data_IF_155585244331
#
_entry.id   IF_155585244331
#
_cell.length_a   1.000
_cell.length_b   1.000
_cell.length_c   1.000
_cell.angle_alpha   90.00
_cell.angle_beta   90.00
_cell.angle_gamma   90.00
#
_symmetry.space_group_name_H-M   'P 1'
#
loop_
_entity.id
_entity.type
_entity.pdbx_description
1 polymer ?
#
# COMPACT_ATOMS: atom_id res chain seq x y z
N UNK A 1 24.34 6.34 2.14
CA UNK A 1 22.91 5.70 1.69
C UNK A 1 22.30 4.98 2.50
N UNK A 2 21.98 5.37 4.13
CA UNK A 2 21.26 4.51 4.82
C UNK A 2 19.93 4.88 5.06
N UNK A 3 19.81 6.81 5.48
CA UNK A 3 18.71 7.44 5.99
C UNK A 3 17.86 7.25 4.96
N UNK A 4 17.79 7.56 3.66
CA UNK A 4 17.06 7.72 2.50
C UNK A 4 16.21 6.53 2.24
N UNK A 5 16.89 5.48 2.80
CA UNK A 5 16.05 3.57 2.45
C UNK A 5 15.28 3.70 3.52
N UNK A 6 15.54 3.99 5.02
CA UNK A 6 14.96 3.93 6.30
C UNK A 6 13.56 4.98 6.30
N UNK A 7 13.71 5.95 5.64
CA UNK A 7 12.51 6.87 5.59
C UNK A 7 11.32 6.30 4.60
N UNK A 8 11.75 5.56 3.26
CA UNK A 8 11.15 4.82 2.35
C UNK A 8 10.12 3.85 2.85
N UNK A 9 11.34 3.11 3.21
CA UNK A 9 10.61 1.69 4.50
C UNK A 9 9.52 2.11 5.21
N UNK A 10 10.33 2.78 6.04
CA UNK A 10 8.98 3.47 6.98
C UNK A 10 7.56 4.29 6.28
N UNK A 11 7.92 5.11 5.15
CA UNK A 11 6.63 5.73 4.77
C UNK A 11 5.40 4.32 4.05
N UNK A 12 6.45 3.00 3.53
CA UNK A 12 5.48 1.81 2.60
C UNK A 12 5.02 1.36 3.98
N UNK A 13 5.70 1.53 5.07
CA UNK A 13 5.27 0.69 6.02
C UNK A 13 3.83 1.29 6.87
N UNK A 14 3.71 2.54 6.96
CA UNK A 14 2.55 3.74 7.44
C UNK A 14 1.90 3.87 6.80
N UNK A 15 1.81 3.93 5.03
CA UNK A 15 0.53 3.33 4.41
C UNK A 15 0.38 2.06 4.03
N UNK A 16 0.91 0.99 4.48
CA UNK A 16 0.10 -0.39 4.55
C UNK A 16 -0.55 -0.36 5.68
N UNK A 17 0.06 -0.07 6.62
CA UNK A 17 -0.81 0.25 8.25
C UNK A 17 -2.28 0.85 7.70
N UNK A 18 -2.13 1.82 7.06
CA UNK A 18 -3.24 3.00 7.12
C UNK A 18 -4.48 1.78 6.00
N UNK A 19 -4.04 1.27 4.69
CA UNK A 19 -4.82 0.60 3.84
C UNK A 19 -5.27 -0.43 4.95
N UNK A 20 -4.47 -1.50 6.15
CA UNK A 20 -4.70 -2.17 6.86
C UNK A 20 -6.26 -1.69 7.71
N UNK A 21 -6.18 -0.94 8.09
CA UNK A 21 -7.09 -0.36 9.10
C UNK A 21 -8.26 0.06 8.79
N UNK A 22 -8.52 0.65 7.36
CA UNK A 22 -9.39 0.66 6.00
C UNK A 22 -10.41 -0.38 5.96
N UNK A 23 -9.30 -1.33 5.32
CA UNK A 23 -9.45 -2.97 5.48
C UNK A 23 -10.69 -3.71 6.88
N UNK A 24 -9.58 -3.50 7.37
CA UNK A 24 -10.42 -3.90 9.00
C UNK A 24 -11.40 -3.32 9.48
N UNK A 25 -11.88 -2.14 9.32
CA UNK A 25 -12.43 -1.02 9.85
C UNK A 25 -13.79 -1.32 8.70
N UNK A 26 -14.19 -2.16 8.01
CA UNK A 26 -14.74 -2.22 6.93
C UNK A 26 -15.55 -3.84 7.17
N UNK A 27 -16.69 -4.13 7.24
CA UNK A 27 -17.54 -5.52 7.90
C UNK A 27 -18.47 -6.01 6.94
N UNK A 28 -18.72 -4.94 5.67
CA UNK A 28 -19.89 -5.41 4.45
C UNK A 28 -18.50 -6.20 3.33
N UNK A 29 -18.21 -6.69 3.40
CA UNK A 29 -16.98 -7.63 2.90
C UNK A 29 -17.87 -8.47 2.16
N UNK A 30 -18.69 -9.08 2.41
CA UNK A 30 -19.74 -10.38 2.40
C UNK A 30 -21.06 -9.71 1.23
N UNK A 31 -21.10 -8.57 1.30
CA UNK A 31 -22.37 -7.88 0.39
C UNK A 31 -22.08 -7.64 -0.94
N UNK A 32 -22.81 -8.99 -1.47
CA UNK A 32 -22.27 -8.75 -3.30
C UNK A 32 -23.13 -7.20 -3.63
N UNK A 33 -24.14 -6.71 -3.26
CA UNK A 33 -24.57 -5.13 -3.39
C UNK A 33 -23.54 -3.83 -2.80
N UNK A 34 -22.76 -4.49 -2.23
CA UNK A 34 -22.06 -2.85 -1.28
C UNK A 34 -20.34 -3.31 -1.80
N UNK A 35 -19.88 -1.86 -2.85
CA UNK A 35 -18.52 -2.25 -2.87
C UNK A 35 -17.31 -1.45 -1.57
N UNK A 36 -16.52 -2.65 -1.91
CA UNK A 36 -15.65 -2.17 -0.42
C UNK A 36 -14.45 -0.66 -0.88
N UNK A 37 -14.53 -0.33 0.53
CA UNK A 37 -13.50 0.67 0.51
C UNK A 37 -12.22 0.49 -0.69
N UNK A 38 -11.33 1.62 -1.14
CA UNK A 38 -10.13 1.37 -2.09
C UNK A 38 -9.12 2.35 -2.37
N UNK A 39 -8.13 1.82 -1.93
CA UNK A 39 -6.77 2.76 -1.84
C UNK A 39 -5.63 2.44 -3.13
N UNK A 40 -5.13 3.54 -3.32
CA UNK A 40 -4.17 3.27 -4.22
C UNK A 40 -3.01 4.46 -3.68
N UNK A 41 -1.77 4.56 -2.92
CA UNK A 41 -0.71 5.33 -2.81
C UNK A 41 0.34 4.93 -3.52
N UNK A 42 1.20 6.08 -4.44
CA UNK A 42 2.17 5.79 -5.16
C UNK A 42 3.38 6.56 -4.57
N UNK A 43 3.92 5.86 -4.10
CA UNK A 43 5.28 6.53 -3.41
C UNK A 43 6.38 6.63 -4.48
N UNK A 44 6.94 8.12 -4.49
CA UNK A 44 7.55 8.57 -5.78
C UNK A 44 9.17 9.03 -5.32
N UNK A 45 10.21 8.96 -5.80
CA UNK A 45 11.95 9.53 -5.16
C UNK A 45 11.65 10.56 -5.84
N UNK A 46 10.53 11.59 -6.14
CA UNK A 46 11.11 12.83 -6.11
C UNK A 46 9.80 13.60 -6.37
N UNK A 47 9.21 14.68 -6.42
CA UNK A 47 8.19 15.89 -6.94
C UNK A 47 7.53 15.53 -8.10
N UNK A 48 8.63 15.02 -9.42
CA UNK A 48 8.01 15.34 -11.04
C UNK A 48 7.76 13.47 -11.43
N UNK A 49 6.53 14.09 -11.02
CA UNK A 49 5.78 12.80 -11.67
C UNK A 49 4.98 12.71 -13.11
N UNK A 50 5.26 14.00 -13.21
CA UNK A 50 4.70 14.49 -14.78
C UNK A 50 4.74 13.91 -16.10
N UNK A 51 5.88 12.86 -16.06
CA UNK A 51 6.32 12.15 -17.47
C UNK A 51 5.33 11.12 -17.82
N UNK A 52 4.59 10.85 -16.17
CA UNK A 52 3.69 9.15 -16.62
C UNK A 52 1.98 9.41 -15.53
N UNK A 53 2.30 10.59 -15.26
CA UNK A 53 0.96 10.67 -14.41
C UNK A 53 0.20 11.54 -15.25
N UNK A 54 -1.41 11.58 -14.74
CA UNK A 54 -2.06 12.59 -15.03
C UNK A 54 -2.62 12.62 -13.73
N UNK A 55 -3.69 14.36 -13.68
CA UNK A 55 -4.04 14.85 -12.71
C UNK A 55 -5.53 14.05 -13.11
N UNK A 56 -6.47 13.56 -12.03
CA UNK A 56 -7.47 12.80 -12.03
C UNK A 56 -9.00 13.62 -11.31
N UNK A 57 -9.23 14.20 -12.83
CA UNK A 57 -10.03 15.41 -12.45
C UNK A 57 -9.94 16.50 -11.37
N UNK A 58 -10.97 16.99 -10.73
CA UNK A 58 -10.97 17.12 -9.48
C UNK A 58 -10.64 16.57 -7.55
N UNK A 59 -9.96 15.22 -8.55
CA UNK A 59 -9.91 14.44 -6.54
C UNK A 59 -8.98 14.97 -6.13
N UNK A 60 -8.75 15.30 -4.79
CA UNK A 60 -7.74 15.48 -4.15
C UNK A 60 -7.49 14.83 -2.84
N UNK A 61 -6.28 14.85 -2.18
CA UNK A 61 -6.04 14.28 -0.88
C UNK A 61 -6.20 15.92 0.21
N UNK A 62 -6.98 15.81 0.96
CA UNK A 62 -6.77 16.24 2.12
C UNK A 62 -5.95 17.14 2.52
N UNK A 63 -4.94 18.02 1.97
CA UNK A 63 -3.36 18.47 2.45
C UNK A 63 -3.70 19.21 3.52
N UNK A 64 -4.77 19.58 3.83
CA UNK A 64 -4.91 20.82 5.30
C UNK A 64 -5.22 19.96 6.10
N UNK A 65 -5.74 18.84 6.09
CA UNK A 65 -5.66 17.59 7.33
C UNK A 65 -5.13 16.67 7.44
N UNK A 66 -4.53 15.98 6.58
CA UNK A 66 -3.51 15.43 6.76
C UNK A 66 -1.92 15.51 5.32
N UNK A 67 -1.13 16.28 5.71
CA UNK A 67 0.03 16.46 4.85
C UNK A 67 0.97 15.28 4.50
N UNK A 68 1.47 15.28 6.06
CA UNK A 68 2.86 14.42 5.93
C UNK A 68 2.87 13.39 7.48
N UNK A 69 3.73 11.97 6.78
CA UNK A 69 4.12 11.09 7.72
C UNK A 69 5.60 11.27 7.94
N UNK A 70 5.50 11.04 9.38
CA UNK A 70 4.76 10.24 10.03
C UNK A 70 3.95 11.26 11.16
N UNK A 71 4.02 12.55 11.03
CA UNK A 71 3.60 13.33 12.17
C UNK A 71 1.65 13.74 12.21
N UNK A 72 1.41 13.41 10.93
CA UNK A 72 -0.07 13.62 11.29
C UNK A 72 -0.37 11.97 10.61
N UNK A 73 -0.20 10.94 11.42
CA UNK A 73 -0.76 9.63 11.14
C UNK A 73 -1.99 9.54 11.18
N UNK A 74 -3.06 9.81 12.28
CA UNK A 74 -4.40 9.79 12.82
C UNK A 74 -4.67 10.65 12.25
N UNK A 75 -4.22 11.70 11.33
CA UNK A 75 -5.10 12.42 10.52
C UNK A 75 -5.66 11.65 9.12
N UNK A 76 -3.88 10.96 8.74
CA UNK A 76 -4.06 10.32 7.44
C UNK A 76 -5.30 9.04 7.72
N UNK A 77 -4.88 8.18 8.66
CA UNK A 77 -5.85 7.08 8.57
C UNK A 77 -7.40 7.57 8.33
N UNK A 78 -7.87 8.44 9.16
CA UNK A 78 -9.18 9.32 8.63
C UNK A 78 -9.28 9.89 7.75
N UNK A 79 -8.93 10.61 7.13
CA UNK A 79 -8.57 11.27 5.42
C UNK A 79 -8.58 9.91 4.62
N UNK A 80 -7.65 8.84 4.91
CA UNK A 80 -7.89 7.46 4.17
C UNK A 80 -8.95 6.97 3.68
N UNK A 81 -9.96 6.80 5.29
CA UNK A 81 -11.09 5.97 5.18
C UNK A 81 -12.26 7.00 4.78
N UNK A 82 -12.20 8.03 4.56
CA UNK A 82 -13.22 9.14 3.73
C UNK A 82 -12.81 8.58 2.30
N UNK A 83 -11.77 9.05 1.55
CA UNK A 83 -11.28 8.95 0.55
C UNK A 83 -11.94 7.96 -0.04
N UNK A 84 -11.42 6.69 0.45
CA UNK A 84 -11.58 5.05 -0.13
C UNK A 84 -12.88 4.67 -1.10
N UNK A 85 -14.15 5.52 0.30
CA UNK A 85 -15.28 5.13 -0.74
C UNK A 85 -15.71 6.10 -1.97
N UNK A 86 -14.47 7.19 -1.69
CA UNK A 86 -15.05 7.99 -2.72
C UNK A 86 -15.14 8.42 -3.92
N UNK A 87 -13.14 8.50 -3.86
CA UNK A 87 -12.24 8.98 -4.28
C UNK A 87 -11.69 7.71 -5.49
N UNK A 88 -11.78 7.67 -6.74
CA UNK A 88 -11.05 7.16 -7.88
C UNK A 88 -9.52 7.64 -7.86
N UNK A 89 -7.98 6.91 -7.99
CA UNK A 89 -6.97 7.34 -8.46
C UNK A 89 -5.79 7.39 -7.42
N UNK A 90 -4.51 7.31 -7.59
CA UNK A 90 -3.61 7.05 -7.08
C UNK A 90 -3.64 8.43 -6.10
N UNK A 91 -2.99 8.26 -5.10
CA UNK A 91 -2.70 9.29 -3.93
C UNK A 91 -0.96 9.34 -4.18
N UNK A 92 -0.35 10.74 -4.12
CA UNK A 92 0.97 10.75 -4.73
C UNK A 92 1.81 10.86 -3.55
N UNK A 93 2.90 10.30 -2.97
CA UNK A 93 3.36 10.06 -1.61
C UNK A 93 4.96 10.83 -2.33
N UNK A 94 5.43 11.26 -1.36
CA UNK A 94 6.78 11.46 -1.80
C UNK A 94 8.04 10.15 -1.07
N UNK A 95 8.91 10.53 -1.32
CA UNK A 95 10.25 9.57 -0.47
C UNK A 95 9.92 9.99 1.17
N UNK A 96 9.60 11.46 1.48
CA UNK A 96 9.94 11.22 2.74
C UNK A 96 8.42 11.60 3.63
N UNK A 97 7.71 10.76 3.26
CA UNK A 97 6.25 10.92 3.72
C UNK A 97 5.32 11.70 3.45
N UNK A 98 5.51 12.75 2.97
CA UNK A 98 4.71 14.26 2.26
C UNK A 98 3.27 14.22 1.13
N UNK A 99 2.17 13.75 1.24
CA UNK A 99 1.36 13.78 0.13
C UNK A 99 1.06 15.11 -0.46
N UNK A 100 0.86 15.03 -1.92
CA UNK A 100 0.77 15.79 -2.58
C UNK A 100 -1.12 15.88 -3.39
N UNK A 101 -1.83 17.55 -3.03
CA UNK A 101 -2.80 17.41 -2.77
C UNK A 101 -3.95 17.01 -4.33
N UNK A 102 -2.85 16.75 -5.49
CA UNK A 102 -3.90 16.43 -6.59
C UNK A 102 -3.38 14.63 -6.93
N UNK A 103 -4.79 14.15 -6.91
CA UNK A 103 -4.75 12.23 -7.49
C UNK A 103 -4.49 12.50 -8.88
N UNK A 104 -3.98 11.40 -9.24
CA UNK A 104 -3.33 11.08 -10.16
C UNK A 104 -3.80 9.55 -10.67
N UNK A 105 -4.39 9.30 -12.21
CA UNK A 105 -4.35 8.29 -13.18
C UNK A 105 -2.93 8.30 -13.64
N UNK A 106 -2.21 6.59 -13.32
CA UNK A 106 -1.03 6.39 -13.71
C UNK A 106 -1.30 6.06 -15.26
N UNK A 107 -0.43 6.60 -16.22
CA UNK A 107 -0.25 6.64 -17.76
C UNK A 107 -0.07 4.68 -18.06
N UNK A 108 -0.50 4.27 -18.70
CA UNK A 108 -0.16 2.55 -18.71
C UNK A 108 0.87 2.95 -19.84
N UNK A 109 2.21 2.20 -20.27
CA UNK A 109 3.04 1.99 -20.99
C UNK A 109 3.00 1.67 -22.31
N UNK A 110 3.17 2.98 -23.41
CA UNK A 110 3.15 2.51 -24.40
C UNK A 110 3.84 0.97 -24.75
N UNK A 111 3.30 -0.16 -25.66
CA UNK A 111 3.73 -1.09 -26.44
C UNK A 111 3.72 -1.64 -25.11
N UNK A 112 3.63 -1.85 -23.86
CA UNK A 112 3.18 -2.91 -23.27
C UNK A 112 1.21 -3.08 -22.81
N UNK A 113 0.89 -3.05 -24.15
CA UNK A 113 -0.78 -3.73 -23.79
C UNK A 113 -0.87 -4.64 -23.41
N UNK A 114 -1.24 -5.00 -21.58
CA UNK A 114 -1.13 -5.94 -20.48
C UNK A 114 -0.55 -7.45 -21.62
N UNK A 115 0.32 -7.76 -21.82
CA UNK A 115 0.78 -8.80 -21.96
C UNK A 115 -0.31 -10.11 -21.55
N UNK A 116 -0.07 -10.88 -22.34
CA UNK A 116 -0.28 -12.42 -22.07
C UNK A 116 0.23 -13.20 -21.46
N UNK A 117 1.10 -12.27 -20.23
CA UNK A 117 1.64 -12.13 -19.22
C UNK A 117 0.71 -13.30 -17.94
N UNK A 118 0.83 -13.85 -17.61
CA UNK A 118 -0.26 -15.09 -16.65
C UNK A 118 0.08 -14.05 -15.27
N UNK A 119 -0.60 -12.88 -15.45
CA UNK A 119 -1.28 -12.08 -13.72
C UNK A 119 -2.20 -13.10 -13.23
N UNK A 120 -1.99 -13.14 -11.67
CA UNK A 120 -3.27 -13.82 -10.77
C UNK A 120 -4.20 -13.48 -11.79
N UNK A 121 -5.74 -14.21 -11.31
CA UNK A 121 -6.94 -13.85 -11.61
C UNK A 121 -7.02 -12.91 -10.92
N UNK A 122 -6.75 -12.69 -9.66
CA UNK A 122 -7.41 -11.85 -8.66
C UNK A 122 -6.81 -10.09 -9.00
N UNK A 123 -5.86 -10.14 -9.88
CA UNK A 123 -5.68 -9.05 -10.34
C UNK A 123 -6.60 -8.05 -10.86
N UNK A 124 -7.26 -6.81 -9.85
CA UNK A 124 -7.95 -6.07 -10.52
C UNK A 124 -7.36 -4.53 -11.48
N UNK A 125 -7.85 -4.29 -12.31
CA UNK A 125 -7.26 -2.90 -13.12
C UNK A 125 -6.28 -1.96 -12.57
N UNK A 126 -6.82 -1.80 -11.00
CA UNK A 126 -5.59 -1.03 -10.64
C UNK A 126 -4.50 -1.79 -9.71
N UNK A 127 -4.19 -3.05 -9.50
CA UNK A 127 -3.14 -4.02 -8.81
C UNK A 127 -2.79 -4.15 -10.21
N UNK A 128 -2.85 -3.88 -11.69
CA UNK A 128 -2.03 -4.09 -12.74
C UNK A 128 -0.96 -2.72 -13.08
N UNK A 129 -2.34 -1.24 -12.44
CA UNK A 129 -1.70 0.23 -12.88
C UNK A 129 -0.55 -0.46 -11.77
N UNK A 130 -0.49 -0.89 -10.67
CA UNK A 130 0.14 -0.37 -9.24
C UNK A 130 1.27 -1.57 -9.62
N UNK A 131 1.49 -2.82 -10.19
CA UNK A 131 2.04 -3.37 -10.50
C UNK A 131 3.10 -2.67 -11.41
N UNK A 132 2.47 -2.53 -13.14
CA UNK A 132 3.36 -1.46 -13.80
C UNK A 132 3.64 -0.53 -13.38
N UNK A 133 3.32 0.57 -12.42
CA UNK A 133 3.99 1.74 -12.05
C UNK A 133 5.00 1.16 -11.22
N UNK A 134 5.17 0.29 -10.11
CA UNK A 134 6.63 -0.18 -9.52
C UNK A 134 7.47 -0.54 -10.65
N UNK A 135 7.65 -0.88 -11.99
CA UNK A 135 8.34 -1.19 -12.81
C UNK A 135 9.16 0.51 -13.14
N UNK A 136 8.61 1.53 -12.97
CA UNK A 136 9.52 2.66 -12.93
C UNK A 136 10.02 3.08 -12.53
N UNK A 137 11.76 3.36 -12.53
CA UNK A 137 12.70 3.87 -11.88
C UNK A 137 12.06 5.14 -11.22
N UNK A 138 11.35 6.04 -11.27
CA UNK A 138 10.72 6.91 -10.13
C UNK A 138 9.61 6.39 -9.26
N UNK A 139 9.00 5.20 -9.27
CA UNK A 139 8.17 4.54 -8.28
C UNK A 139 9.39 3.74 -7.05
N UNK A 140 9.12 4.23 -5.60
CA UNK A 140 9.73 3.74 -4.96
C UNK A 140 8.93 2.40 -4.53
N UNK A 141 7.97 2.74 -4.54
CA UNK A 141 6.55 1.82 -4.12
C UNK A 141 5.48 1.91 -4.35
N UNK A 142 4.44 1.24 -4.87
CA UNK A 142 2.86 1.33 -4.66
C UNK A 142 2.07 0.40 -3.58
N UNK A 143 1.10 0.79 -3.08
CA UNK A 143 -0.02 0.32 -1.97
C UNK A 143 -1.27 0.47 -2.22
N UNK A 144 -1.89 -0.99 -2.38
CA UNK A 144 -3.48 -0.63 -2.96
C UNK A 144 -3.93 -1.57 -1.69
N UNK A 145 -4.96 -1.04 -1.65
CA UNK A 145 -6.23 -1.45 -0.77
C UNK A 145 -7.46 -2.05 -1.76
N UNK A 146 -7.99 -3.58 -2.04
CA UNK A 146 -8.80 -3.67 -3.40
C UNK A 146 -10.50 -4.09 -2.29
N UNK A 147 -11.30 -3.20 -3.39
CA UNK A 147 -12.15 -2.93 -3.04
C UNK A 147 -13.20 -4.60 -3.15
N UNK A 148 -13.05 -5.45 -3.56
CA UNK A 148 -13.48 -6.73 -4.12
C UNK A 148 -13.20 -7.58 -2.37
N UNK A 149 -12.35 -7.42 -1.98
CA UNK A 149 -11.96 -8.61 -0.77
C UNK A 149 -11.05 -8.15 0.52
N UNK A 150 -10.65 -6.50 0.54
CA UNK A 150 -10.07 -5.79 1.77
C UNK A 150 -7.98 -6.38 1.31
N UNK A 151 -7.79 -7.03 0.30
CA UNK A 151 -6.45 -7.17 0.00
C UNK A 151 -5.80 -6.01 -0.04
N UNK A 152 -4.79 -6.14 1.05
CA UNK A 152 -3.68 -5.24 0.96
C UNK A 152 -2.75 -5.51 -0.07
N UNK A 153 -2.00 -4.86 -0.59
CA UNK A 153 -1.14 -5.04 -1.81
C UNK A 153 0.03 -4.04 -1.51
N UNK A 154 1.55 -4.35 -1.29
CA UNK A 154 2.47 -3.79 -1.79
C UNK A 154 3.62 -4.25 -3.24
N UNK A 155 3.46 -3.32 -3.93
CA UNK A 155 4.31 -3.35 -5.15
C UNK A 155 5.56 -2.71 -5.04
N UNK A 156 6.77 -3.45 -5.73
CA UNK A 156 8.18 -2.45 -5.51
C UNK A 156 8.90 -3.41 -6.37
N UNK A 157 9.27 -2.92 -7.54
CA UNK A 157 10.85 -3.23 -8.45
C UNK A 157 9.89 -4.14 -9.06
N UNK A 158 8.78 -4.26 -9.62
CA UNK A 158 8.27 -5.11 -10.44
C UNK A 158 7.72 -6.68 -9.89
N UNK A 159 7.98 -6.44 -8.86
CA UNK A 159 7.33 -7.64 -7.62
C UNK A 159 6.10 -7.41 -6.47
N UNK A 160 5.71 -8.27 -5.92
CA UNK A 160 4.59 -7.71 -4.95
C UNK A 160 4.48 -8.44 -3.74
N UNK A 161 4.14 -7.88 -2.40
CA UNK A 161 3.84 -8.85 -1.18
C UNK A 161 2.18 -8.33 -1.14
N UNK A 162 1.33 -9.18 -1.34
CA UNK A 162 -0.15 -9.15 -0.52
C UNK A 162 -0.40 -9.63 0.81
N UNK A 163 -1.13 -9.61 1.36
CA UNK A 163 -2.12 -9.81 2.69
C UNK A 163 -3.52 -10.20 2.46
N UNK A 164 -3.95 -11.11 2.35
CA UNK A 164 -5.79 -11.15 2.82
C UNK A 164 -6.08 -11.06 3.79
N UNK A 165 -7.42 -10.15 3.72
CA UNK A 165 -8.37 -9.58 4.71
C UNK A 165 -7.93 -10.45 5.90
N UNK A 166 -8.08 -11.93 6.20
CA UNK A 166 -7.59 -12.82 7.15
C UNK A 166 -6.46 -12.66 7.66
N UNK A 167 -5.50 -12.11 7.10
CA UNK A 167 -3.94 -11.97 8.06
C UNK A 167 -3.49 -10.73 8.03
N UNK A 168 -4.76 -9.75 8.31
CA UNK A 168 -4.17 -8.42 8.95
C UNK A 168 -4.81 -8.45 10.02
N UNK A 169 -3.72 -7.37 10.76
CA UNK A 169 -3.70 -6.87 11.84
C UNK A 169 -2.51 -8.08 13.15
N UNK A 170 -2.00 -9.16 12.12
CA UNK A 170 -1.15 -9.80 12.57
C UNK A 170 0.07 -8.95 13.59
N UNK A 171 0.53 -9.07 14.32
CA UNK A 171 1.67 -8.47 15.21
C UNK A 171 2.98 -7.99 14.25
N UNK A 172 2.63 -6.33 14.22
CA UNK A 172 3.50 -6.25 13.71
C UNK A 172 5.16 -7.03 13.57
N UNK A 173 5.62 -7.13 12.70
CA UNK A 173 7.33 -7.94 12.29
C UNK A 173 8.02 -6.58 11.90
N UNK A 174 8.66 -5.68 12.85
CA UNK A 174 10.07 -5.36 12.30
C UNK A 174 10.86 -6.18 11.56
N UNK A 175 11.05 -6.43 10.53
CA UNK A 175 11.80 -7.37 9.63
C UNK A 175 13.91 -6.76 10.15
N UNK A 176 14.22 -6.27 11.30
CA UNK A 176 15.25 -6.01 11.45
C UNK A 176 16.37 -7.06 11.09
N UNK A 177 17.66 -6.96 11.40
CA UNK A 177 18.47 -8.17 10.96
C UNK A 177 18.88 -8.97 12.07
N UNK A 178 18.44 -8.81 12.97
CA UNK A 178 17.98 -9.30 14.33
C UNK A 178 17.76 -10.55 14.79
N UNK A 179 16.72 -11.07 13.74
CA UNK A 179 16.15 -12.65 14.03
C UNK A 179 16.92 -13.91 14.38
N UNK A 180 18.11 -13.63 15.71
CA UNK A 180 18.71 -14.55 15.91
C UNK A 180 18.11 -15.94 16.24
N UNK A 181 18.50 -16.92 16.35
CA UNK A 181 17.97 -18.43 16.14
C UNK A 181 17.19 -18.78 17.53
N UNK A 182 16.22 -19.07 17.53
CA UNK A 182 14.97 -19.89 18.56
C UNK A 182 15.21 -20.81 18.08
N UNK A 183 16.44 -21.64 18.97
CA UNK A 183 16.64 -23.06 19.16
C UNK A 183 15.97 -23.73 19.62
N UNK A 184 14.74 -24.70 19.47
CA UNK A 184 13.81 -25.04 20.77
C UNK A 184 14.41 -25.87 21.93
N UNK A 185 14.86 -24.73 22.73
CA UNK A 185 14.98 -25.57 24.55
C UNK A 185 13.80 -27.02 24.56
N UNK A 186 14.68 -28.40 24.66
CA UNK A 186 14.33 -29.42 25.10
C UNK A 186 14.81 -29.25 26.18
N UNK A 187 13.71 -28.95 27.38
CA UNK A 187 14.27 -29.80 28.89
C UNK A 187 12.93 -29.93 29.50
N UNK A 188 12.25 -31.06 29.84
CA UNK A 188 11.33 -31.58 30.52
C UNK A 188 11.06 -32.65 31.20
N UNK A 189 12.19 -33.35 31.65
CA UNK A 189 11.65 -34.96 32.24
C UNK A 189 11.07 -34.11 33.52
N UNK A 190 10.02 -35.80 33.86
CA UNK A 190 9.85 -35.70 35.38
C UNK A 190 9.78 -37.07 35.60
N UNK A 191 9.82 -37.93 36.76
CA UNK A 191 10.52 -38.79 37.21
C UNK A 191 9.21 -39.66 37.87
N UNK A 192 9.61 -40.90 37.64
CA UNK A 192 8.78 -42.02 38.69
C UNK A 192 7.33 -41.42 38.72
N UNK A 193 6.15 -43.25 38.78
CA UNK A 193 5.92 -44.20 39.32
C UNK A 193 5.46 -45.55 38.48
#
# INVERSE_FOLDING_TARGET
>A
MHAEFSTVERTVDLLTYIAEDVSLGFDRWNDRYVRGPSLYFLVLSGARSGSFVDGLGTNRWPVEQARVLPEEFTSAVRVAADIAFERDGAVVVSADGTFQEQMVRVRSMPGRAVPDADYPSWMSAKHLSAYEASTREAVLAAVTLSEENGRVTVFRDGTYKNRERGELGEPWRATGPDAEEATPTAAGGHPDE
#
